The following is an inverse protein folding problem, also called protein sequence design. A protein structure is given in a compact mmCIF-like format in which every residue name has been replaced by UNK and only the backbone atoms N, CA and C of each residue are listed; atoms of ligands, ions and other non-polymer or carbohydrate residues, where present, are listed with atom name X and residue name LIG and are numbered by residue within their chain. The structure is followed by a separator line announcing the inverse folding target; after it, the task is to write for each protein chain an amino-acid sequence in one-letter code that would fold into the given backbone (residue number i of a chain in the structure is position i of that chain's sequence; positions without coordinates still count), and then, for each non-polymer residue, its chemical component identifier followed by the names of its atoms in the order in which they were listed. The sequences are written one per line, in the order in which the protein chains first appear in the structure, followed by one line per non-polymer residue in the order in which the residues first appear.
data_IF_911704026541
#
_entry.id   IF_911704026541
#
_cell.length_a   1.000
_cell.length_b   1.000
_cell.length_c   1.000
_cell.angle_alpha   90.00
_cell.angle_beta   90.00
_cell.angle_gamma   90.00
#
_symmetry.space_group_name_H-M   'P 1'
#
loop_
_entity.id
_entity.type
_entity.pdbx_description
1 polymer ?
#
# COMPACT_ATOMS: atom_id res chain seq x y z
N UNK A 1 8.39 11.13 -1.99
CA UNK A 1 7.19 10.66 -2.78
C UNK A 1 6.12 10.34 -2.24
N UNK A 2 4.69 10.76 -2.98
CA UNK A 2 3.95 9.88 -2.23
C UNK A 2 3.27 8.95 -2.97
N UNK A 3 2.71 7.16 -2.71
CA UNK A 3 2.21 6.88 -3.55
C UNK A 3 0.56 6.76 -3.09
N UNK A 4 -0.17 6.61 -3.80
CA UNK A 4 -1.68 6.69 -3.23
C UNK A 4 -2.75 5.07 -3.95
N UNK A 5 -2.27 4.29 -4.12
CA UNK A 5 -2.74 3.02 -4.69
C UNK A 5 -3.81 2.46 -4.06
N UNK A 6 -4.95 2.09 -4.85
CA UNK A 6 -5.70 0.94 -4.22
C UNK A 6 -5.50 -0.17 -4.57
N UNK A 7 -6.35 -1.22 -4.62
CA UNK A 7 -6.10 -2.68 -4.42
C UNK A 7 -5.41 -3.14 -5.46
N UNK A 8 -5.93 -2.84 -6.54
CA UNK A 8 -5.36 -3.15 -8.09
C UNK A 8 -4.14 -2.30 -8.38
N UNK A 9 -3.73 -1.43 -7.91
CA UNK A 9 -2.42 -0.67 -8.04
C UNK A 9 -1.90 -0.99 -7.07
N UNK A 10 -1.96 -1.36 -6.12
CA UNK A 10 -1.44 -2.02 -5.07
C UNK A 10 -0.69 -3.43 -5.65
N UNK A 11 -1.31 -4.18 -6.17
CA UNK A 11 -1.44 -5.57 -6.61
C UNK A 11 -0.32 -5.69 -8.21
N UNK A 12 -0.66 -4.44 -8.91
CA UNK A 12 0.61 -4.22 -9.73
C UNK A 12 2.23 -3.62 -9.05
N UNK A 13 1.95 -3.13 -8.46
CA UNK A 13 3.35 -2.87 -7.63
C UNK A 13 4.18 -3.33 -7.13
N UNK A 14 3.25 -4.73 -6.58
CA UNK A 14 3.57 -5.73 -5.53
C UNK A 14 3.70 -6.79 -5.74
N UNK A 15 2.95 -7.80 -6.80
CA UNK A 15 2.51 -8.86 -7.13
C UNK A 15 1.45 -9.38 -6.54
N UNK A 16 1.20 -8.65 -5.79
CA UNK A 16 0.23 -9.11 -4.89
C UNK A 16 -0.89 -8.37 -3.61
N UNK A 17 -2.64 -8.64 -4.33
CA UNK A 17 -3.67 -7.39 -3.45
C UNK A 17 -3.21 -7.47 -2.03
N UNK A 18 -3.41 -6.13 -1.29
CA UNK A 18 -3.20 -6.19 0.20
C UNK A 18 -3.51 -7.10 0.51
N UNK A 19 -2.40 -7.72 1.81
CA UNK A 19 -3.30 -8.87 3.16
C UNK A 19 -3.78 -8.25 3.73
N UNK A 20 -4.77 -9.40 4.54
CA UNK A 20 -5.90 -8.75 5.70
C UNK A 20 -5.04 -7.82 6.65
N UNK A 21 -3.86 -7.55 6.68
CA UNK A 21 -3.45 -6.91 7.50
C UNK A 21 -2.82 -5.68 6.70
N UNK A 22 -3.66 -4.75 6.20
CA UNK A 22 -3.62 -3.35 5.80
C UNK A 22 -2.53 -2.47 5.88
N UNK A 23 -2.45 -2.45 7.26
CA UNK A 23 -1.28 -1.30 7.97
C UNK A 23 0.02 -2.16 7.48
N UNK A 24 -0.31 -3.47 8.10
CA UNK A 24 1.50 -4.03 7.18
C UNK A 24 1.45 -3.73 6.04
N UNK A 25 0.50 -4.15 5.05
CA UNK A 25 0.56 -4.04 3.35
C UNK A 25 1.98 -2.29 3.43
N UNK A 26 1.23 -2.11 3.96
CA UNK A 26 1.01 -0.19 3.42
C UNK A 26 2.51 0.44 3.86
N UNK A 27 2.75 -0.49 5.10
CA UNK A 27 4.32 -0.47 5.58
C UNK A 27 5.11 -0.61 5.19
N UNK A 28 5.13 -2.20 4.52
CA UNK A 28 5.85 -2.81 4.30
C UNK A 28 6.22 -2.34 2.53
N UNK A 29 5.51 -1.74 1.56
CA UNK A 29 5.64 -0.91 0.37
C UNK A 29 6.23 0.32 0.50
N UNK A 30 5.90 1.39 1.72
CA UNK A 30 6.50 2.29 2.09
C UNK A 30 7.82 2.39 2.25
N UNK A 31 7.89 1.19 3.05
CA UNK A 31 9.40 0.50 3.53
C UNK A 31 10.55 -0.20 1.95
N UNK A 32 9.89 -0.67 1.08
CA UNK A 32 10.34 -0.71 0.17
C UNK A 32 10.83 0.07 -1.03
N UNK A 33 9.70 1.29 -0.58
CA UNK A 33 9.92 2.17 -1.75
C UNK A 33 10.76 3.41 -1.64
N UNK A 34 10.87 3.26 -0.19
CA UNK A 34 11.06 5.12 0.40
C UNK A 34 10.10 6.32 0.19
N UNK A 35 8.80 5.87 -0.26
CA UNK A 35 7.71 7.15 0.10
C UNK A 35 6.57 6.65 0.58
N UNK A 36 5.82 8.11 1.09
CA UNK A 36 4.99 7.61 1.81
C UNK A 36 3.75 6.90 1.09
N UNK A 37 3.20 6.11 1.57
CA UNK A 37 1.93 5.06 1.16
C UNK A 37 0.34 5.43 1.37
N UNK A 38 -0.36 6.11 0.53
CA UNK A 38 -1.54 5.93 1.21
C UNK A 38 -2.29 5.43 0.16
N UNK A 39 -2.99 3.82 1.44
CA UNK A 39 -3.18 2.60 0.41
C UNK A 39 -4.54 2.35 0.32
N UNK A 40 -5.34 2.74 -0.51
CA UNK A 40 -7.15 3.28 -0.67
C UNK A 40 -7.93 1.88 -0.23
N UNK A 41 -8.92 1.73 0.16
CA UNK A 41 -9.57 0.81 0.39
C UNK A 41 -10.70 0.81 1.04
N UNK A 42 -11.78 0.23 1.73
CA UNK A 42 -12.24 0.33 3.02
C UNK A 42 -11.96 0.96 4.07
N UNK A 43 -10.59 1.08 4.57
CA UNK A 43 -9.80 1.16 5.31
C UNK A 43 -8.46 2.07 4.38
N UNK A 44 -8.53 3.42 4.87
CA UNK A 44 -7.37 4.08 4.04
C UNK A 44 -6.46 4.06 4.78
N UNK A 45 -4.93 3.92 4.64
CA UNK A 45 -4.29 3.51 5.56
C UNK A 45 -2.94 4.45 5.01
N UNK A 46 -2.25 5.06 6.02
CA UNK A 46 -0.94 6.30 5.78
C UNK A 46 0.16 5.64 6.41
N UNK A 47 1.39 5.55 6.03
CA UNK A 47 2.66 4.69 6.45
C UNK A 47 4.15 5.00 5.74
#
# INVERSE_FOLDING_TARGET
TVLTPHDGEFEMLTGAPPGEDRVDAARALAATTGAVVLLKGPTTVVA
#
